data_IF_708732825126
#
_entry.id   IF_708732825126
#
_cell.length_a   1.000
_cell.length_b   1.000
_cell.length_c   1.000
_cell.angle_alpha   90.00
_cell.angle_beta   90.00
_cell.angle_gamma   90.00
#
_symmetry.space_group_name_H-M   'P 1'
#
loop_
_entity.id
_entity.type
_entity.pdbx_description
1 polymer ?
#
# COMPACT_ATOMS: atom_id res chain seq x y z
N UNK A 1 0.00 9.15 6.97
CA UNK A 1 -1.85 9.90 6.88
C UNK A 1 -2.40 8.89 7.16
N UNK A 2 -3.63 9.17 7.99
CA UNK A 2 -4.79 8.10 7.60
C UNK A 2 -5.32 7.74 6.32
N UNK A 3 -5.72 6.18 6.16
CA UNK A 3 -5.70 5.60 5.08
C UNK A 3 -7.43 6.18 4.46
N UNK A 4 -7.98 6.74 5.49
CA UNK A 4 -9.20 7.21 4.82
C UNK A 4 -9.20 8.40 4.23
N UNK A 5 -8.06 9.09 4.20
CA UNK A 5 -7.18 10.91 3.21
C UNK A 5 -6.55 9.66 2.12
N UNK A 6 -5.97 8.56 2.62
CA UNK A 6 -5.16 8.50 1.03
C UNK A 6 -6.65 8.72 -0.38
N UNK A 7 -5.85 9.25 -1.43
CA UNK A 7 -6.78 9.68 -2.58
C UNK A 7 -7.14 8.23 -3.47
N UNK A 8 -8.47 7.82 -2.98
CA UNK A 8 -8.87 6.65 -3.70
C UNK A 8 -8.70 6.89 -5.46
N UNK A 9 -7.49 7.48 -5.99
CA UNK A 9 -6.83 7.62 -7.05
C UNK A 9 -6.59 5.74 -7.60
N UNK A 10 -6.92 5.23 -9.03
CA UNK A 10 -6.77 3.65 -9.45
C UNK A 10 -5.21 3.67 -8.21
N UNK A 11 -5.30 2.28 -8.32
CA UNK A 11 -4.52 1.83 -6.84
C UNK A 11 -3.87 0.59 -8.02
N UNK A 12 -2.96 0.35 -8.22
CA UNK A 12 -1.99 -1.15 -8.23
C UNK A 12 -1.47 -1.47 -6.51
N UNK A 13 -1.80 -2.65 -6.38
CA UNK A 13 -2.17 -3.09 -5.04
C UNK A 13 -1.33 -4.44 -5.14
N UNK A 14 -0.39 -4.43 -3.60
CA UNK A 14 0.16 -6.30 -4.06
C UNK A 14 -0.62 -7.57 -3.75
N UNK A 15 -0.90 -8.16 -4.96
CA UNK A 15 -1.80 -9.29 -4.49
C UNK A 15 -1.86 -10.28 -3.68
N UNK A 16 -2.73 -11.09 -3.21
CA UNK A 16 -2.83 -12.02 -1.83
C UNK A 16 -2.33 -12.96 -1.61
N UNK A 17 -1.09 -13.05 -2.32
CA UNK A 17 0.30 -14.04 -2.25
C UNK A 17 0.80 -13.28 -1.00
N UNK A 18 0.85 -12.13 -1.43
CA UNK A 18 1.76 -11.34 -0.19
C UNK A 18 1.43 -10.91 1.28
N UNK A 19 1.67 -11.40 2.29
CA UNK A 19 1.07 -11.14 3.55
C UNK A 19 0.35 -9.89 3.96
N UNK A 20 1.04 -8.52 3.42
CA UNK A 20 1.34 -7.54 3.39
C UNK A 20 -0.22 -6.84 3.18
N UNK A 21 -0.81 -7.43 1.98
CA UNK A 21 -2.26 -7.54 1.33
C UNK A 21 -3.93 -8.03 2.04
N UNK A 22 -3.26 -8.78 3.09
CA UNK A 22 -4.22 -9.18 3.87
C UNK A 22 -5.08 -8.06 5.16
N UNK A 23 -3.36 -7.30 5.65
CA UNK A 23 -3.45 -6.41 6.41
C UNK A 23 -4.22 -4.94 6.02
N UNK A 24 -4.11 -5.07 4.70
CA UNK A 24 -4.36 -3.51 3.69
C UNK A 24 -5.73 -4.46 3.92
N UNK A 25 -6.48 -5.26 3.15
CA UNK A 25 -8.08 -5.89 2.97
C UNK A 25 -8.61 -5.18 4.49
N UNK A 26 -7.69 -5.65 5.65
CA UNK A 26 -8.67 -5.30 6.73
C UNK A 26 -9.06 -4.49 7.41
N UNK A 27 -7.49 -3.44 6.98
CA UNK A 27 -7.57 -1.74 7.30
C UNK A 27 -8.66 -1.37 6.32
N UNK A 28 -8.81 -1.39 5.42
CA UNK A 28 -9.54 -0.81 4.21
C UNK A 28 -10.97 -0.89 4.40
N UNK A 29 -11.53 -2.39 5.16
CA UNK A 29 -12.45 -2.95 5.47
C UNK A 29 -13.16 -1.76 6.54
N UNK A 30 -12.30 -1.93 7.50
CA UNK A 30 -12.78 -1.59 9.00
C UNK A 30 -12.79 0.06 8.83
N UNK A 31 -11.64 0.67 7.98
CA UNK A 31 -12.53 1.81 7.70
C UNK A 31 -13.02 2.57 6.83
N UNK A 32 -13.88 1.51 6.00
CA UNK A 32 -14.90 1.64 5.13
C UNK A 32 -14.34 2.30 3.43
N UNK A 33 -13.03 1.97 3.15
CA UNK A 33 -12.45 2.79 1.96
C UNK A 33 -12.27 1.94 1.02
N UNK A 34 -12.80 1.97 -0.20
CA UNK A 34 -12.29 1.64 -1.14
C UNK A 34 -11.33 1.94 -2.43
N UNK A 35 -10.75 1.38 -2.97
CA UNK A 35 -10.03 1.79 -3.83
C UNK A 35 -9.94 1.14 -5.50
N UNK A 36 -10.16 2.44 -6.26
CA UNK A 36 -10.19 1.56 -8.01
C UNK A 36 -9.57 0.99 -8.22
N UNK A 37 -8.67 -0.63 -7.77
CA UNK A 37 -7.80 -1.39 -8.27
C UNK A 37 -7.71 -1.95 -9.81
N UNK A 38 -6.71 -1.22 -10.45
CA UNK A 38 -6.92 -1.66 -11.80
C UNK A 38 -5.24 -2.22 -12.21
N UNK A 39 -4.95 -2.72 -11.14
CA UNK A 39 -3.65 -3.55 -11.32
C UNK A 39 -3.47 -4.22 -9.76
N UNK A 40 -3.15 -5.75 -10.09
CA UNK A 40 -2.35 -6.56 -8.75
C UNK A 40 -1.33 -6.87 -9.17
N UNK A 41 0.36 -6.79 -8.38
CA UNK A 41 0.92 -8.12 -8.61
C UNK A 41 1.69 -7.98 -7.58
N UNK A 42 2.57 -10.02 -7.06
CA UNK A 42 3.59 -9.57 -6.26
C UNK A 42 5.03 -8.99 -6.23
N UNK A 43 4.97 -8.31 -7.39
CA UNK A 43 6.67 -7.42 -7.79
C UNK A 43 6.35 -5.85 -6.79
N UNK A 44 6.71 -5.74 -6.16
CA UNK A 44 7.15 -4.16 -5.73
C UNK A 44 8.01 -3.16 -6.16
N UNK A 45 8.73 -3.69 -7.11
CA UNK A 45 9.52 -3.31 -8.02
C UNK A 45 8.50 -2.79 -9.60
N UNK A 46 7.65 -4.03 -9.76
CA UNK A 46 6.58 -3.61 -10.91
C UNK A 46 5.16 -2.51 -10.48
N UNK A 47 5.00 -2.63 -8.97
CA UNK A 47 3.98 -1.52 -8.46
C UNK A 47 4.48 0.01 -8.61
N UNK A 48 5.81 -0.40 -8.05
CA UNK A 48 6.26 1.26 -8.14
C UNK A 48 6.67 1.70 -9.82
N UNK A 49 6.68 0.77 -10.41
CA UNK A 49 6.85 1.01 -11.70
C UNK A 49 5.91 2.02 -12.49
N UNK A 50 4.49 1.04 -11.88
CA UNK A 50 3.52 1.40 -12.39
C UNK A 50 2.39 2.74 -12.18
N UNK A 51 3.30 2.65 -10.19
CA UNK A 51 2.78 4.14 -9.89
C UNK A 51 3.67 5.09 -10.62
N UNK A 52 4.99 5.24 -11.29
CA UNK A 52 5.92 5.92 -11.27
C UNK A 52 5.23 6.16 -13.14
N UNK A 53 4.41 5.16 -13.31
CA UNK A 53 4.27 5.66 -15.02
C UNK A 53 2.99 6.04 -15.28
N UNK A 54 2.11 5.72 -14.01
CA UNK A 54 0.28 5.57 -14.21
C UNK A 54 -0.32 6.19 -13.40
N UNK A 55 0.38 7.26 -12.59
CA UNK A 55 0.12 7.86 -11.97
C UNK A 55 -1.25 7.52 -10.63
N UNK A 56 -0.81 6.55 -10.33
CA UNK A 56 -1.59 5.48 -9.42
C UNK A 56 -1.15 5.68 -8.06
N UNK A 57 -1.88 5.21 -6.91
CA UNK A 57 -1.23 4.85 -5.69
C UNK A 57 -1.16 3.54 -5.65
N UNK A 58 -0.05 3.11 -4.31
CA UNK A 58 0.46 2.02 -4.46
C UNK A 58 0.75 1.16 -2.37
N UNK A 59 0.32 0.86 -1.64
CA UNK A 59 0.82 -0.28 -0.63
C UNK A 59 2.07 -1.03 -0.52
N UNK A 60 3.16 -0.92 0.34
CA UNK A 60 4.16 -1.90 0.79
C UNK A 60 4.28 -1.59 2.03
N UNK A 61 4.89 -3.17 2.63
CA UNK A 61 5.13 -3.27 4.34
C UNK A 61 6.71 -2.34 4.13
N UNK A 62 7.08 -2.11 5.01
CA UNK A 62 8.66 -1.39 4.73
C UNK A 62 9.32 -2.59 5.39
N UNK A 63 8.72 -3.79 5.55
CA UNK A 63 9.93 -5.46 6.24
C UNK A 63 11.10 -5.36 5.25
N UNK A 64 12.63 -4.61 4.96
CA UNK A 64 13.20 -5.46 3.83
C UNK A 64 12.94 -4.18 2.98
N UNK A 65 12.74 -3.45 2.90
CA UNK A 65 13.10 -1.91 1.75
C UNK A 65 13.40 -0.73 2.53
N UNK A 66 14.46 -0.29 1.47
CA UNK A 66 15.52 0.68 1.42
C UNK A 66 14.31 1.66 1.91
N UNK A 67 14.13 2.48 3.48
CA UNK A 67 13.22 2.89 3.80
C UNK A 67 12.98 4.52 3.44
N UNK A 68 14.03 5.04 2.15
CA UNK A 68 14.03 6.52 2.22
C UNK A 68 14.06 6.97 0.63
N UNK A 69 15.00 5.75 0.04
CA UNK A 69 14.78 6.22 -1.70
C UNK A 69 14.18 4.82 -1.97
N UNK A 70 12.52 5.21 -2.17
CA UNK A 70 11.60 4.61 -3.41
C UNK A 70 12.26 4.25 -4.78
N UNK A 71 13.44 5.26 -5.12
CA UNK A 71 13.43 5.38 -6.58
C UNK A 71 12.84 6.36 -7.10
N UNK A 72 12.88 6.82 -8.75
CA UNK A 72 12.19 7.63 -9.46
C UNK A 72 11.65 8.68 -9.30
N UNK A 73 11.62 9.55 -8.11
CA UNK A 73 10.95 10.42 -7.61
C UNK A 73 9.66 9.90 -6.43
N UNK A 74 9.07 9.19 -6.42
CA UNK A 74 8.25 8.33 -5.58
C UNK A 74 8.16 8.72 -4.21
N UNK A 75 7.03 8.99 -3.37
CA UNK A 75 6.94 9.86 -2.29
C UNK A 75 6.64 8.47 -1.23
N UNK A 76 7.07 8.25 -0.31
CA UNK A 76 6.55 7.00 0.67
C UNK A 76 5.79 7.87 1.56
N UNK A 77 4.46 7.79 2.02
CA UNK A 77 3.57 8.30 2.78
C UNK A 77 3.15 6.81 3.36
N UNK A 78 3.53 7.45 4.92
CA UNK A 78 3.75 6.01 6.15
C UNK A 78 1.89 6.28 6.13
N UNK A 79 1.49 5.16 6.48
CA UNK A 79 0.07 5.14 7.15
C UNK A 79 0.03 5.25 8.71
N UNK A 80 -0.91 5.93 8.95
CA UNK A 80 -0.96 6.02 10.68
C UNK A 80 -0.98 4.91 10.95
N UNK A 81 -0.66 4.72 11.94
CA UNK A 81 -0.46 3.63 12.64
C UNK A 81 -1.59 3.33 13.42
N UNK A 82 -2.74 4.13 13.69
CA UNK A 82 -3.82 4.12 14.33
C UNK A 82 -4.85 3.25 13.52
N UNK A 83 -4.46 3.05 12.06
CA UNK A 83 -5.13 2.67 10.95
C UNK A 83 -4.80 0.91 10.70
N UNK A 84 -3.88 0.62 11.33
CA UNK A 84 -2.91 -0.82 11.08
C UNK A 84 -3.96 -1.78 12.92
N UNK A 85 -3.96 -2.69 12.36
CA UNK A 85 -4.99 -3.45 12.93
C UNK A 85 -4.03 -4.10 14.13
N UNK A 86 -4.67 -3.70 15.63
CA UNK A 86 -3.93 -4.27 16.44
C UNK A 86 -3.46 -6.31 16.62
N UNK A 87 -3.10 -6.82 16.35
CA UNK A 87 -2.94 -8.25 16.38
C UNK A 87 -1.70 -8.86 17.38
N UNK A 88 -1.72 -10.00 17.58
CA UNK A 88 -0.62 -10.30 18.61
C UNK A 88 1.03 -10.49 18.01
N UNK A 89 1.20 -10.29 16.92
CA UNK A 89 2.34 -11.01 15.73
C UNK A 89 2.67 -9.69 15.00
N UNK A 90 2.43 -8.35 14.79
CA UNK A 90 2.50 -7.78 13.37
C UNK A 90 3.67 -6.24 14.05
N UNK A 91 4.05 -6.93 15.10
CA UNK A 91 5.28 -5.78 15.21
C UNK A 91 6.75 -6.58 14.95
#
# INVERSE_FOLDING_TARGET
MPISECPGDPAALPDRSLNGRHILDEVTSRRQVRFNVVAESNSFEMLRGLVYRCDLVSFQIEIGAPSADLGMGLVACPIDTRDIPRGPNWC
#
